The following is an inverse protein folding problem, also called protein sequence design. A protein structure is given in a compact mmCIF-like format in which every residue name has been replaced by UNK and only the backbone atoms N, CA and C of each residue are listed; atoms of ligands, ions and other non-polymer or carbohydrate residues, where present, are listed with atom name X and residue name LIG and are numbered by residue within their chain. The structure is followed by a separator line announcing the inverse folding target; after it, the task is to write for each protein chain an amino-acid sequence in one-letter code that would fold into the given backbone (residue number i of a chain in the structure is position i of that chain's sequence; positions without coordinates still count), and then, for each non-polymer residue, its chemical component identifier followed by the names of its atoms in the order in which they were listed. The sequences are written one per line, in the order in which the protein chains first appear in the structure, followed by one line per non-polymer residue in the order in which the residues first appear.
data_IF_298313258031
#
_entry.id   IF_298313258031
#
_cell.length_a   1.000
_cell.length_b   1.000
_cell.length_c   1.000
_cell.angle_alpha   90.00
_cell.angle_beta   90.00
_cell.angle_gamma   90.00
#
_symmetry.space_group_name_H-M   'P 1'
#
loop_
_entity.id
_entity.type
_entity.pdbx_description
1 polymer ?
#
# COMPACT_ATOMS: atom_id res chain seq x y z
N UNK A 1 4.91 -18.80 6.20
CA UNK A 1 5.32 -19.43 5.32
C UNK A 1 5.56 -18.66 4.46
N UNK A 2 6.40 -18.32 3.41
CA UNK A 2 6.80 -17.66 2.46
C UNK A 2 5.63 -17.15 1.23
N UNK A 3 5.84 -15.78 1.39
CA UNK A 3 4.67 -15.30 -0.31
C UNK A 3 5.76 -14.48 -0.73
N UNK A 4 6.13 -14.77 -2.09
CA UNK A 4 6.22 -13.83 -2.76
C UNK A 4 5.66 -12.57 -3.22
N UNK A 5 5.25 -11.27 -4.09
CA UNK A 5 4.74 -10.62 -4.23
C UNK A 5 5.65 -9.31 -4.83
N UNK A 6 5.35 -8.84 -5.85
CA UNK A 6 5.52 -7.60 -6.17
C UNK A 6 4.77 -5.83 -5.30
N UNK A 7 6.19 -5.44 -4.99
CA UNK A 7 5.71 -4.05 -4.54
C UNK A 7 6.49 -2.96 -4.93
N UNK A 8 5.62 -1.89 -5.45
CA UNK A 8 6.26 -0.90 -6.40
C UNK A 8 6.92 -1.29 -7.51
N UNK A 9 6.91 -1.96 -7.80
CA UNK A 9 7.80 -2.88 -8.89
C UNK A 9 9.16 -3.69 -8.43
N UNK A 10 9.43 -3.70 -7.02
CA UNK A 10 10.40 -4.81 -6.70
C UNK A 10 9.72 -6.16 -6.22
N UNK A 11 10.29 -6.95 -6.52
CA UNK A 11 10.30 -8.22 -5.69
C UNK A 11 10.54 -8.48 -4.33
N UNK A 12 9.04 -8.93 -3.29
CA UNK A 12 9.39 -8.98 -1.97
C UNK A 12 9.25 -10.40 -1.47
N UNK A 13 9.80 -10.80 -0.71
CA UNK A 13 9.34 -12.15 -0.30
C UNK A 13 9.10 -11.56 1.26
N UNK A 14 7.88 -12.09 2.03
CA UNK A 14 7.98 -12.45 3.76
C UNK A 14 7.24 -13.48 4.19
N UNK A 15 7.96 -13.85 5.09
CA UNK A 15 7.87 -14.90 6.05
C UNK A 15 6.67 -15.08 6.93
N UNK A 16 5.00 -15.05 6.84
CA UNK A 16 4.20 -14.16 7.85
C UNK A 16 3.20 -15.47 7.95
N UNK A 17 2.15 -15.44 8.66
CA UNK A 17 0.76 -15.92 8.69
C UNK A 17 0.11 -15.70 7.22
N UNK A 18 -0.35 -16.40 6.58
CA UNK A 18 -1.42 -16.28 5.38
C UNK A 18 -2.38 -15.65 5.12
N UNK A 19 -3.07 -15.34 6.64
CA UNK A 19 -4.32 -14.61 7.16
C UNK A 19 -3.81 -13.58 7.25
N UNK A 20 -2.21 -13.08 7.51
CA UNK A 20 -2.39 -11.52 7.90
C UNK A 20 -2.43 -10.12 6.90
N UNK A 21 -3.04 -9.91 7.75
CA UNK A 21 -3.85 -8.67 6.75
C UNK A 21 -2.38 -7.62 5.55
N UNK A 22 -2.82 -7.66 4.68
CA UNK A 22 -1.40 -6.92 3.82
C UNK A 22 -0.94 -5.28 4.35
N UNK A 23 -1.63 -4.62 4.69
CA UNK A 23 -1.79 -3.64 5.62
C UNK A 23 -0.30 -3.52 6.39
N UNK A 24 -0.36 -4.97 7.59
CA UNK A 24 0.23 -4.83 8.45
C UNK A 24 1.93 -5.68 7.99
N UNK A 25 1.52 -5.94 6.87
CA UNK A 25 2.77 -6.44 6.03
C UNK A 25 3.60 -5.27 5.42
N UNK A 26 2.63 -4.84 4.65
CA UNK A 26 3.48 -3.32 4.08
C UNK A 26 3.98 -2.73 5.37
N UNK A 27 3.35 -2.40 6.56
CA UNK A 27 3.77 -1.37 7.41
C UNK A 27 4.69 -1.97 8.43
N UNK A 28 4.84 -3.00 9.07
CA UNK A 28 5.87 -3.87 9.98
C UNK A 28 6.78 -4.62 9.39
N UNK A 29 6.62 -5.43 8.25
CA UNK A 29 7.52 -6.03 7.95
C UNK A 29 8.27 -5.51 6.22
N UNK A 30 7.93 -4.55 5.40
CA UNK A 30 8.29 -4.20 4.61
C UNK A 30 8.40 -2.44 5.09
N UNK A 31 8.32 -1.64 6.35
CA UNK A 31 8.62 -0.92 6.47
C UNK A 31 7.69 0.55 5.88
N UNK A 32 6.86 0.39 4.82
CA UNK A 32 6.55 0.78 3.83
C UNK A 32 4.58 1.57 4.58
N UNK A 33 5.31 2.81 5.11
CA UNK A 33 4.06 3.02 6.38
C UNK A 33 3.40 4.41 5.86
N UNK A 34 3.26 4.90 4.62
CA UNK A 34 2.49 5.24 4.28
C UNK A 34 1.48 5.28 3.78
N UNK A 35 1.28 3.90 3.44
CA UNK A 35 -0.64 2.75 3.80
C UNK A 35 -0.82 3.03 5.50
N UNK A 36 -2.23 3.71 5.30
CA UNK A 36 -2.63 3.92 6.74
C UNK A 36 -3.30 2.78 7.64
N UNK A 37 -3.43 2.46 8.63
CA UNK A 37 -4.72 2.37 9.13
C UNK A 37 -5.28 3.14 10.35
N UNK A 38 -6.84 3.08 9.69
CA UNK A 38 -7.79 3.99 10.37
C UNK A 38 -9.14 3.23 10.57
N UNK A 39 -9.55 2.06 10.19
CA UNK A 39 -10.99 1.69 10.93
C UNK A 39 -10.82 -0.44 11.03
N UNK A 40 -10.14 -0.56 10.00
CA UNK A 40 -9.81 -2.20 10.21
C UNK A 40 -10.82 -3.16 9.32
N UNK A 41 -12.14 -2.52 9.12
CA UNK A 41 -13.02 -2.84 8.65
C UNK A 41 -13.76 -2.35 7.14
N UNK A 42 -12.80 -2.04 6.31
CA UNK A 42 -12.75 -1.80 5.25
C UNK A 42 -13.65 -0.71 4.95
N UNK A 43 -14.32 0.30 6.29
CA UNK A 43 -15.13 1.33 5.81
C UNK A 43 -14.38 2.89 5.53
N UNK A 44 -13.22 3.23 5.77
CA UNK A 44 -12.91 4.56 5.83
C UNK A 44 -11.82 4.87 4.55
N UNK A 45 -11.32 3.77 3.88
CA UNK A 45 -10.19 3.87 2.87
C UNK A 45 -8.77 4.08 2.93
N UNK A 46 -8.39 4.37 4.19
CA UNK A 46 -7.22 5.01 4.50
C UNK A 46 -6.07 4.11 4.30
N UNK A 47 -6.55 2.50 4.12
CA UNK A 47 -5.66 1.28 3.35
C UNK A 47 -5.32 1.54 2.29
N UNK A 48 -6.15 2.38 1.42
CA UNK A 48 -6.49 1.78 0.31
C UNK A 48 -4.47 1.10 -0.88
N UNK A 49 -4.85 0.65 -1.28
CA UNK A 49 -3.18 0.59 -1.98
C UNK A 49 -4.23 -0.53 -3.76
N UNK A 50 -2.73 -0.32 -4.70
CA UNK A 50 -3.63 -0.53 -5.87
C UNK A 50 -3.11 -2.49 -5.67
N UNK A 51 -3.89 -3.37 -6.26
CA UNK A 51 -3.57 -4.36 -6.57
C UNK A 51 -3.90 -4.85 -7.80
N UNK A 52 -2.45 -4.90 -9.02
CA UNK A 52 -2.55 -5.12 -10.45
C UNK A 52 -3.69 -3.84 -10.69
N UNK A 53 -3.30 -2.96 -10.32
CA UNK A 53 -3.86 -1.85 -11.24
C UNK A 53 -5.49 -1.37 -10.51
N UNK A 54 -5.89 -2.32 -9.71
CA UNK A 54 -6.89 -2.09 -9.08
C UNK A 54 -7.57 -1.62 -7.29
N UNK A 55 -7.78 -0.67 -6.90
CA UNK A 55 -8.06 -0.25 -5.60
C UNK A 55 -9.02 -1.04 -4.75
N UNK A 56 -8.00 -1.69 -3.35
CA UNK A 56 -8.28 -2.44 -3.09
C UNK A 56 -7.84 -1.96 -1.32
N UNK A 57 -8.88 -2.52 -0.30
CA UNK A 57 -8.83 -2.68 1.08
C UNK A 57 -7.73 -3.36 1.26
N UNK A 58 -6.46 -2.59 1.76
CA UNK A 58 -5.55 -3.48 2.45
C UNK A 58 -5.37 -4.55 3.98
N UNK A 59 -6.52 -3.69 4.70
CA UNK A 59 -6.81 -4.01 5.95
C UNK A 59 -7.66 -5.54 6.45
N UNK A 60 -8.25 -5.56 4.87
CA UNK A 60 -8.89 -7.06 5.32
C UNK A 60 -8.69 -7.42 3.88
N UNK A 61 -7.47 -7.75 3.12
CA UNK A 61 -6.77 -8.40 2.13
C UNK A 61 -5.75 -9.46 2.74
N UNK A 62 -5.86 -10.90 2.95
CA UNK A 62 -5.00 -11.70 3.50
C UNK A 62 -3.88 -11.15 2.80
N UNK A 63 -2.68 -11.46 3.17
CA UNK A 63 -1.65 -11.65 1.90
C UNK A 63 -1.36 -12.79 1.12
N UNK A 64 -2.09 -14.20 1.59
CA UNK A 64 -2.35 -14.76 0.80
C UNK A 64 -2.63 -14.47 -0.57
N UNK A 65 -3.91 -13.92 -0.63
CA UNK A 65 -4.29 -13.30 -1.72
C UNK A 65 -3.70 -12.63 -2.69
N UNK A 66 -2.58 -12.09 -2.32
CA UNK A 66 -1.39 -11.22 -2.97
C UNK A 66 -0.03 -12.06 -3.61
N UNK A 67 -0.21 -13.16 -3.66
CA UNK A 67 0.90 -14.17 -4.23
C UNK A 67 1.07 -14.05 -5.03
N UNK A 68 2.07 -13.54 -5.69
CA UNK A 68 2.83 -13.23 -7.13
C UNK A 68 2.03 -12.06 -7.90
N UNK A 69 1.20 -11.25 -7.47
CA UNK A 69 0.67 -10.49 -7.92
C UNK A 69 1.37 -9.02 -7.60
N UNK A 70 1.30 -7.94 -8.23
CA UNK A 70 1.91 -6.43 -8.09
C UNK A 70 0.82 -5.50 -7.16
N UNK A 71 1.78 -5.18 -5.87
CA UNK A 71 0.56 -3.97 -5.61
C UNK A 71 1.62 -2.56 -5.49
N UNK A 72 0.74 -1.88 -5.30
CA UNK A 72 1.17 -0.33 -5.24
C UNK A 72 1.04 0.45 -4.52
N UNK A 73 1.84 0.99 -3.54
CA UNK A 73 1.31 1.55 -2.56
C UNK A 73 2.00 3.35 -2.58
N UNK A 74 1.19 4.46 -1.73
CA UNK A 74 1.67 5.59 -1.83
C UNK A 74 3.05 6.47 -2.28
N UNK A 75 3.91 4.91 -1.80
CA UNK A 75 5.37 5.29 -1.94
C UNK A 75 5.99 5.31 -3.32
N UNK A 76 5.28 4.07 -4.17
CA UNK A 76 5.50 3.74 -5.03
C UNK A 76 4.82 4.93 -6.42
N UNK A 77 4.05 5.75 -5.81
CA UNK A 77 3.72 6.84 -6.82
C UNK A 77 5.00 7.90 -7.38
N UNK A 78 5.88 7.76 -6.48
CA UNK A 78 6.83 8.71 -6.53
C UNK A 78 8.26 8.14 -8.16
N UNK A 79 8.08 8.93 -8.90
CA UNK A 79 8.94 8.57 -9.86
C UNK A 79 10.63 8.22 -9.22
N UNK A 80 11.48 6.91 -10.04
CA UNK A 80 13.07 6.70 -9.49
C UNK A 80 14.02 8.50 -9.56
N UNK A 81 13.33 9.38 -10.33
CA UNK A 81 14.11 10.44 -9.93
C UNK A 81 13.69 11.21 -8.28
N UNK A 82 12.94 10.31 -8.02
CA UNK A 82 12.17 11.45 -6.71
C UNK A 82 11.08 12.56 -7.09
N UNK A 83 10.54 12.73 -8.20
CA UNK A 83 9.75 13.70 -8.63
C UNK A 83 8.41 13.27 -8.05
N UNK A 84 7.31 13.93 -7.87
CA UNK A 84 5.95 13.93 -7.28
C UNK A 84 5.00 13.72 -8.00
N UNK A 85 4.02 12.80 -8.05
CA UNK A 85 3.07 12.25 -8.98
C UNK A 85 1.93 13.63 -9.20
N UNK A 86 1.93 13.77 -10.43
CA UNK A 86 0.92 14.96 -10.45
C UNK A 86 -0.44 14.89 -9.77
N UNK A 87 -0.70 13.87 -9.05
CA UNK A 87 -1.92 13.76 -8.01
C UNK A 87 -1.32 14.40 -6.64
N UNK A 88 -0.09 13.89 -6.70
CA UNK A 88 0.71 14.78 -5.17
C UNK A 88 0.66 15.76 -5.41
N UNK A 89 1.18 16.26 -6.67
CA UNK A 89 1.67 17.84 -6.63
C UNK A 89 0.24 18.81 -6.48
N UNK A 90 -1.16 18.68 -7.27
CA UNK A 90 -1.89 18.82 -7.32
C UNK A 90 -3.08 18.52 -5.77
N UNK A 91 -2.49 18.05 -5.10
CA UNK A 91 -3.43 17.65 -4.15
C UNK A 91 -1.96 19.15 -2.75
N UNK A 92 -1.08 19.29 -3.13
CA UNK A 92 -0.40 20.15 -2.29
C UNK A 92 -1.10 21.40 -2.92
N UNK A 93 -0.56 21.77 -3.97
CA UNK A 93 -1.33 22.94 -4.83
C UNK A 93 -2.24 23.34 -4.22
N UNK A 94 -3.30 22.18 -4.23
CA UNK A 94 -5.15 22.96 -4.00
C UNK A 94 -5.03 22.98 -2.41
N UNK A 95 -3.89 22.60 -1.47
CA UNK A 95 -4.40 22.41 -0.14
C UNK A 95 -5.34 21.50 0.80
N UNK A 96 -5.48 20.48 -0.41
CA UNK A 96 -6.24 19.09 -0.20
C UNK A 96 -6.05 18.91 1.30
N UNK A 97 -4.65 18.74 1.64
CA UNK A 97 -4.75 17.55 3.18
C UNK A 97 -4.34 18.77 4.01
N UNK A 98 -4.98 18.38 5.08
CA UNK A 98 -5.37 19.14 6.74
C UNK A 98 -4.39 18.30 7.59
N UNK A 99 -4.52 17.12 7.99
CA UNK A 99 -3.91 16.79 9.03
C UNK A 99 -3.14 15.04 8.48
N UNK A 100 -3.35 15.03 6.79
CA UNK A 100 -2.53 14.21 5.88
C UNK A 100 -2.35 12.68 6.49
N UNK A 101 -3.56 12.60 7.49
CA UNK A 101 -3.68 10.99 7.66
C UNK A 101 -3.93 9.87 6.50
#
# INVERSE_FOLDING_TARGET
MSTSLWINGEQQTVDVDPSKPLLWVLREQLALTGTKFGCGIAQCGACTVHIDGQAMRSCVTPISRVEGRQVTTIEGLRSDDGELHPLQQAWIEHQVPQCGY
#
